data_IF_685074032918
#
_entry.id   IF_685074032918
#
_cell.length_a   1.000
_cell.length_b   1.000
_cell.length_c   1.000
_cell.angle_alpha   90.00
_cell.angle_beta   90.00
_cell.angle_gamma   90.00
#
_symmetry.space_group_name_H-M   'P 1'
#
loop_
_entity.id
_entity.type
_entity.pdbx_description
1 polymer ?
#
# COMPACT_ATOMS: atom_id res chain seq x y z
N UNK A 1 36.29 2.14 -5.98
CA UNK A 1 35.05 3.32 -5.50
C UNK A 1 33.82 2.19 -5.11
N UNK A 2 33.15 2.04 -3.84
CA UNK A 2 32.48 1.22 -3.61
C UNK A 2 31.12 1.58 -4.68
N UNK A 3 30.70 0.78 -4.93
CA UNK A 3 28.93 1.07 -5.60
C UNK A 3 27.76 2.11 -5.08
N UNK A 4 27.24 3.22 -5.31
CA UNK A 4 26.29 3.51 -4.53
C UNK A 4 25.02 2.27 -4.76
N UNK A 5 24.29 2.12 -3.37
CA UNK A 5 23.77 1.12 -3.41
C UNK A 5 22.31 2.11 -4.22
N UNK A 6 21.24 0.82 -5.34
CA UNK A 6 20.71 1.56 -5.87
C UNK A 6 19.10 1.84 -5.09
N UNK A 7 18.45 2.54 -6.06
CA UNK A 7 17.26 3.13 -4.93
C UNK A 7 16.06 1.94 -5.46
N UNK A 8 14.94 1.69 -4.25
CA UNK A 8 14.39 0.60 -3.92
C UNK A 8 13.09 1.10 -4.37
N UNK A 9 11.84 1.01 -5.15
CA UNK A 9 10.97 1.22 -4.93
C UNK A 9 9.76 0.03 -5.12
N UNK A 10 8.86 0.09 -4.23
CA UNK A 10 7.93 -1.03 -4.23
C UNK A 10 6.78 -0.28 -4.09
N UNK A 11 6.25 -0.61 -5.31
CA UNK A 11 4.50 0.19 -5.78
C UNK A 11 3.67 -1.33 -5.89
N UNK A 12 2.41 -1.36 -4.31
CA UNK A 12 1.36 -2.52 -4.34
C UNK A 12 0.04 -1.84 -4.18
N UNK A 13 -0.78 -2.22 -5.73
CA UNK A 13 -2.27 -2.16 -5.48
C UNK A 13 -2.55 -2.69 -4.76
N UNK A 14 -4.16 -2.25 -4.06
CA UNK A 14 -5.32 -2.95 -3.51
C UNK A 14 -5.75 -3.93 -3.92
N UNK A 15 -6.29 -5.18 -4.14
CA UNK A 15 -7.32 -5.66 -4.92
C UNK A 15 -7.08 -5.95 -6.37
N UNK A 16 -5.76 -5.61 -6.63
CA UNK A 16 -5.31 -6.03 -7.98
C UNK A 16 -5.79 -7.12 -8.97
N UNK A 17 -6.45 -7.45 -9.32
CA UNK A 17 -6.30 -8.97 -10.36
C UNK A 17 -4.92 -8.94 -10.95
N UNK A 18 -4.37 -10.00 -10.92
CA UNK A 18 -3.17 -10.52 -11.90
C UNK A 18 -3.10 -10.66 -13.35
N UNK A 19 -4.60 -10.56 -13.68
CA UNK A 19 -4.77 -10.32 -15.65
C UNK A 19 -5.15 -9.24 -15.70
N UNK A 20 -5.03 -7.99 -14.47
CA UNK A 20 -5.93 -6.79 -15.13
C UNK A 20 -4.75 -5.87 -15.76
N UNK A 21 -4.33 -6.24 -16.69
CA UNK A 21 -3.10 -5.35 -17.36
C UNK A 21 -2.76 -5.78 -18.73
N UNK A 22 -3.03 -4.35 -19.71
CA UNK A 22 -2.88 -4.75 -21.13
C UNK A 22 -1.91 -5.78 -21.44
N UNK A 23 -0.31 -6.04 -20.85
CA UNK A 23 0.38 -6.76 -21.24
C UNK A 23 0.07 -8.47 -20.49
N UNK A 24 -0.95 -8.71 -20.31
CA UNK A 24 -1.78 -9.97 -19.93
C UNK A 24 -2.64 -9.99 -20.98
N UNK A 25 -2.89 -9.45 -21.71
CA UNK A 25 -4.13 -9.43 -23.20
C UNK A 25 -5.45 -9.28 -22.19
N UNK A 26 -5.52 -8.43 -21.38
CA UNK A 26 -6.79 -8.09 -20.49
C UNK A 26 -7.21 -6.58 -21.52
N UNK A 27 -8.44 -6.07 -21.86
CA UNK A 27 -8.69 -4.84 -22.28
C UNK A 27 -8.41 -3.51 -21.36
N UNK A 28 -7.61 -3.99 -20.31
CA UNK A 28 -7.33 -2.83 -19.55
C UNK A 28 -6.15 -1.97 -20.20
N UNK A 29 -6.01 -0.80 -20.26
CA UNK A 29 -5.10 0.28 -20.70
C UNK A 29 -4.05 0.70 -19.76
N UNK A 30 -3.17 0.28 -19.97
CA UNK A 30 -2.28 -0.08 -18.72
C UNK A 30 -0.68 0.37 -19.21
N UNK A 31 -0.48 1.51 -19.65
CA UNK A 31 0.52 1.77 -20.89
C UNK A 31 1.59 2.14 -20.37
N UNK A 32 1.94 2.79 -18.54
CA UNK A 32 3.15 2.59 -18.07
C UNK A 32 3.27 1.37 -17.74
N UNK A 33 2.40 0.32 -17.12
CA UNK A 33 2.74 -1.06 -15.86
C UNK A 33 3.36 -2.00 -17.38
N UNK A 34 2.48 -1.51 -18.53
CA UNK A 34 3.05 -2.80 -19.80
C UNK A 34 4.24 -2.22 -20.79
N UNK A 35 4.84 -0.93 -20.41
CA UNK A 35 5.94 -0.30 -20.65
C UNK A 35 7.17 -1.13 -19.56
N UNK A 36 7.07 -0.94 -18.25
CA UNK A 36 7.64 -1.57 -16.80
C UNK A 36 7.85 -2.85 -17.43
N UNK A 37 6.63 -3.82 -17.74
CA UNK A 37 6.78 -5.00 -18.08
C UNK A 37 8.06 -5.34 -19.11
N UNK A 38 7.73 -4.65 -20.02
CA UNK A 38 8.70 -4.78 -21.45
C UNK A 38 9.87 -4.31 -21.21
N UNK A 39 10.34 -3.89 -20.34
CA UNK A 39 11.47 -3.43 -20.31
C UNK A 39 12.51 -4.07 -18.94
N UNK A 40 11.26 -4.97 -18.21
CA UNK A 40 11.77 -5.72 -16.92
C UNK A 40 11.76 -7.11 -17.11
N UNK A 41 11.07 -7.67 -15.69
CA UNK A 41 10.38 -8.97 -15.39
C UNK A 41 9.32 -9.23 -15.30
N UNK A 42 8.06 -9.77 -16.23
CA UNK A 42 6.96 -9.99 -15.91
C UNK A 42 7.28 -11.45 -14.78
N UNK A 43 6.37 -11.56 -13.56
CA UNK A 43 5.90 -12.36 -13.56
C UNK A 43 4.74 -13.03 -13.49
N UNK A 44 4.17 -13.47 -14.18
CA UNK A 44 2.58 -14.12 -14.69
C UNK A 44 1.92 -15.15 -13.49
N UNK A 45 2.42 -15.43 -12.89
CA UNK A 45 2.58 -16.84 -11.74
C UNK A 45 2.66 -16.23 -10.16
N UNK A 46 2.65 -15.09 -9.90
CA UNK A 46 2.85 -14.48 -8.95
C UNK A 46 1.82 -14.14 -7.91
N UNK A 47 2.03 -15.34 -6.58
CA UNK A 47 0.96 -15.44 -5.84
C UNK A 47 1.08 -14.52 -4.27
N UNK A 48 -0.20 -14.05 -3.68
CA UNK A 48 -0.16 -13.54 -2.54
C UNK A 48 0.03 -14.57 -1.74
N UNK A 49 0.74 -14.12 -0.37
CA UNK A 49 1.15 -15.55 0.75
C UNK A 49 -0.23 -15.55 1.78
N UNK A 50 -1.19 -14.81 1.39
CA UNK A 50 -3.18 -15.14 1.95
C UNK A 50 -3.85 -13.82 1.15
N UNK A 51 -4.94 -14.31 0.84
CA UNK A 51 -6.10 -13.58 0.25
C UNK A 51 -6.40 -12.19 0.70
N UNK A 52 -6.11 -12.20 2.05
CA UNK A 52 -6.93 -11.43 3.18
C UNK A 52 -5.54 -10.27 3.31
N UNK A 53 -5.77 -9.06 3.55
CA UNK A 53 -5.19 -7.57 4.04
C UNK A 53 -3.81 -7.65 4.98
N UNK A 54 -4.39 -8.09 6.14
CA UNK A 54 -3.26 -8.00 7.21
C UNK A 54 -2.64 -9.28 7.40
N UNK A 55 -2.87 -10.21 6.73
CA UNK A 55 -2.01 -10.96 7.15
C UNK A 55 -0.77 -11.10 5.72
N UNK A 56 -1.09 -11.01 4.68
CA UNK A 56 -0.27 -10.54 3.85
C UNK A 56 0.72 -9.25 3.82
N UNK A 57 -0.03 -8.26 4.04
CA UNK A 57 1.30 -7.50 4.40
C UNK A 57 1.83 -7.61 5.53
N UNK A 58 1.97 -8.62 6.51
CA UNK A 58 2.57 -8.65 7.68
C UNK A 58 3.72 -9.79 7.14
N UNK A 59 3.33 -10.53 6.42
CA UNK A 59 4.04 -11.41 5.32
C UNK A 59 5.45 -10.58 4.67
N UNK A 60 4.11 -9.68 3.92
CA UNK A 60 5.30 -8.79 3.21
C UNK A 60 6.43 -7.78 3.85
N UNK A 61 5.82 -7.63 4.91
CA UNK A 61 6.98 -6.53 6.24
C UNK A 61 7.51 -8.09 6.95
N UNK A 62 7.77 -8.41 6.90
CA UNK A 62 8.82 -9.66 8.30
C UNK A 62 9.51 -10.94 6.92
N UNK A 63 9.01 -10.66 5.98
CA UNK A 63 9.35 -11.86 4.92
C UNK A 63 8.77 -13.28 5.29
N UNK A 64 7.99 -13.50 5.96
CA UNK A 64 7.03 -14.93 7.16
C UNK A 64 6.21 -15.06 6.65
N UNK A 65 5.85 -16.27 6.57
CA UNK A 65 4.48 -17.16 6.57
C UNK A 65 3.19 -16.57 7.19
N UNK A 66 2.30 -16.84 6.86
CA UNK A 66 0.91 -16.27 7.92
C UNK A 66 1.21 -17.51 9.26
N UNK A 67 1.71 -18.57 8.99
CA UNK A 67 2.07 -19.73 9.76
C UNK A 67 2.89 -19.32 11.21
N UNK A 68 4.14 -18.73 10.35
CA UNK A 68 4.94 -18.34 11.51
C UNK A 68 4.59 -16.82 11.96
N UNK A 69 4.17 -15.81 11.21
CA UNK A 69 3.56 -15.04 12.10
C UNK A 69 2.30 -15.16 13.12
N UNK A 70 1.27 -16.10 12.92
CA UNK A 70 0.49 -16.44 13.67
C UNK A 70 -1.01 -15.73 13.17
N UNK A 71 -0.61 -15.08 12.22
CA UNK A 71 -1.92 -13.98 11.64
C UNK A 71 -2.41 -14.87 10.08
N UNK A 72 -3.30 -15.18 10.37
CA UNK A 72 -3.75 -16.29 9.79
C UNK A 72 -5.16 -15.57 9.28
N UNK A 73 -5.60 -14.63 9.40
CA UNK A 73 -7.06 -13.89 9.01
C UNK A 73 -6.76 -12.29 9.56
N UNK A 74 -7.88 -11.80 9.03
CA UNK A 74 -8.25 -10.32 9.08
C UNK A 74 -8.20 -10.26 10.67
N UNK A 75 -7.60 -9.18 11.49
CA UNK A 75 -7.66 -8.70 12.97
C UNK A 75 -7.45 -7.23 12.83
N UNK A 76 -7.05 -7.08 14.29
CA UNK A 76 -6.63 -5.84 14.80
C UNK A 76 -5.65 -6.37 15.66
N UNK A 77 -4.41 -6.96 14.88
CA UNK A 77 -3.22 -7.99 15.70
C UNK A 77 -2.19 -7.36 15.40
N UNK A 78 -1.10 -7.22 16.21
CA UNK A 78 -0.26 -6.58 16.45
C UNK A 78 1.35 -6.77 15.36
N UNK A 79 1.66 -7.10 14.09
CA UNK A 79 2.72 -7.58 13.94
C UNK A 79 3.99 -7.74 15.08
N UNK A 80 4.13 -9.01 15.77
CA UNK A 80 5.67 -9.19 16.34
C UNK A 80 6.37 -9.99 15.46
N UNK A 81 7.78 -9.24 15.07
CA UNK A 81 8.66 -10.15 14.69
C UNK A 81 9.84 -9.25 14.92
N UNK A 82 11.11 -10.17 14.90
CA UNK A 82 12.43 -9.53 15.46
C UNK A 82 12.80 -8.68 14.04
N UNK A 83 12.40 -9.67 12.80
CA UNK A 83 13.67 -8.83 11.81
C UNK A 83 12.19 -8.54 10.82
N UNK A 84 12.25 -6.87 10.38
CA UNK A 84 10.89 -6.28 9.37
C UNK A 84 12.22 -5.94 8.21
N UNK A 85 11.22 -6.18 7.04
CA UNK A 85 11.88 -5.40 5.88
C UNK A 85 12.78 -3.91 5.74
N UNK A 86 11.54 -2.86 6.14
CA UNK A 86 12.22 -1.48 6.36
C UNK A 86 13.52 -1.47 7.40
N UNK A 87 13.19 -1.91 8.84
CA UNK A 87 14.07 -1.75 9.71
C UNK A 87 15.53 -2.82 9.29
N UNK A 88 15.68 -3.68 8.34
CA UNK A 88 16.94 -4.39 7.33
C UNK A 88 17.68 -3.29 6.72
N UNK A 89 16.67 -2.71 6.23
CA UNK A 89 17.34 -1.79 4.48
C UNK A 89 17.94 -0.27 5.32
N UNK A 90 17.27 0.12 6.66
CA UNK A 90 17.82 1.02 7.49
C UNK A 90 19.14 0.77 8.20
N UNK A 91 19.11 -0.62 8.11
CA UNK A 91 20.59 -0.80 9.06
C UNK A 91 21.53 -1.05 8.11
N UNK A 92 21.15 -0.96 6.66
CA UNK A 92 22.07 -0.97 5.40
C UNK A 92 22.11 0.48 5.09
N UNK A 93 21.67 1.44 5.63
CA UNK A 93 22.23 2.98 5.36
C UNK A 93 21.00 3.46 4.72
N UNK A 94 20.07 2.87 3.93
CA UNK A 94 19.00 3.03 3.50
C UNK A 94 17.96 3.88 4.08
N UNK A 95 17.47 5.50 3.60
CA UNK A 95 16.19 5.42 4.03
C UNK A 95 15.00 4.77 3.80
N UNK A 96 14.29 4.91 4.59
CA UNK A 96 12.92 4.24 4.13
C UNK A 96 11.74 4.50 4.81
N UNK A 97 11.07 5.09 4.02
CA UNK A 97 9.33 5.70 3.63
C UNK A 97 8.63 5.14 2.90
N UNK A 98 7.21 5.05 3.75
CA UNK A 98 5.84 4.03 3.54
C UNK A 98 4.57 4.99 3.33
N UNK A 99 4.26 4.66 2.08
CA UNK A 99 3.07 5.55 2.15
C UNK A 99 2.17 4.88 1.63
N UNK A 100 0.71 5.41 1.67
CA UNK A 100 -0.55 4.63 1.85
C UNK A 100 -1.23 3.63 2.64
N UNK A 101 -1.91 2.64 2.36
CA UNK A 101 -2.07 1.47 3.01
C UNK A 101 -1.52 0.74 3.41
N UNK A 102 -1.02 0.64 4.61
CA UNK A 102 -0.35 -0.11 5.56
C UNK A 102 -1.34 -1.12 6.15
N UNK A 103 -1.97 -1.58 6.76
CA UNK A 103 -3.57 -1.76 7.55
C UNK A 103 -2.74 -2.85 8.69
N UNK A 104 -1.57 -2.65 9.60
CA UNK A 104 -0.86 -2.61 10.79
C UNK A 104 -1.82 -2.75 11.88
N UNK A 105 -1.97 -2.82 13.04
CA UNK A 105 -2.39 -2.67 14.04
C UNK A 105 -0.80 -2.73 15.25
N UNK A 106 -0.83 -1.46 15.74
CA UNK A 106 -1.75 0.03 15.69
C UNK A 106 -1.27 0.34 14.65
N UNK A 107 -2.29 1.40 14.25
CA UNK A 107 -2.04 1.93 12.83
C UNK A 107 -1.00 2.90 12.55
N UNK A 108 -0.35 3.44 14.06
CA UNK A 108 0.85 4.60 13.46
C UNK A 108 1.98 4.13 13.75
N UNK A 109 2.04 2.83 14.20
CA UNK A 109 3.52 2.26 14.10
C UNK A 109 4.41 2.20 12.88
N UNK A 110 5.27 2.58 12.81
CA UNK A 110 6.74 2.31 12.19
C UNK A 110 7.22 1.18 11.57
N UNK A 111 6.85 0.57 11.81
CA UNK A 111 7.69 -0.59 11.47
C UNK A 111 8.95 -0.79 10.93
N UNK A 112 10.21 -0.05 11.54
CA UNK A 112 11.23 0.55 11.23
C UNK A 112 11.25 1.10 9.89
N UNK A 113 10.25 1.90 9.19
CA UNK A 113 10.34 2.94 8.46
C UNK A 113 10.67 4.27 9.43
N UNK A 114 11.69 5.13 8.88
CA UNK A 114 12.07 6.68 9.48
C UNK A 114 10.57 7.32 9.59
N UNK A 115 10.39 7.16 8.05
CA UNK A 115 8.72 7.74 7.78
C UNK A 115 7.79 6.89 7.35
N UNK A 116 5.94 7.00 7.30
CA UNK A 116 5.36 6.69 7.32
C UNK A 116 3.85 7.78 7.30
N UNK A 117 3.52 8.04 5.50
CA UNK A 117 2.33 8.49 5.47
C UNK A 117 1.39 7.56 5.48
N UNK A 118 0.17 7.81 6.17
CA UNK A 118 -1.16 6.68 6.07
C UNK A 118 -2.59 7.22 5.33
N UNK A 119 -2.65 6.55 4.56
CA UNK A 119 -4.38 6.42 4.29
C UNK A 119 -4.28 4.80 4.60
N UNK A 120 -5.21 5.11 5.32
CA UNK A 120 -6.52 3.70 6.11
C UNK A 120 -7.29 3.36 5.20
N UNK A 121 -7.81 3.51 3.86
CA UNK A 121 -9.39 4.27 3.20
C UNK A 121 -10.74 4.12 4.47
N UNK A 122 -10.39 5.22 4.78
CA UNK A 122 -11.38 5.27 6.67
C UNK A 122 -11.63 4.44 7.55
N UNK A 123 -10.88 3.48 7.61
CA UNK A 123 -10.84 2.60 8.67
C UNK A 123 -9.86 3.32 9.71
N UNK A 124 -10.58 3.42 10.86
CA UNK A 124 -10.52 3.99 12.14
C UNK A 124 -10.16 2.70 13.26
N UNK A 125 -9.13 2.08 13.43
CA UNK A 125 -8.97 1.43 14.70
C UNK A 125 -8.82 1.89 16.11
N UNK A 126 -8.12 2.93 16.36
CA UNK A 126 -8.06 3.98 17.28
C UNK A 126 -9.20 5.14 17.48
N UNK A 127 -9.79 5.30 18.27
CA UNK A 127 -10.57 6.67 18.73
C UNK A 127 -10.29 8.02 18.01
N UNK A 128 -8.84 8.35 17.99
CA UNK A 128 -8.61 9.94 17.60
C UNK A 128 -7.36 9.12 15.98
N UNK A 129 -8.21 8.29 15.85
CA UNK A 129 -6.83 8.30 14.03
C UNK A 129 -7.15 9.00 13.24
N UNK A 130 -6.66 9.97 12.69
CA UNK A 130 -6.88 10.75 11.58
C UNK A 130 -5.97 10.30 10.29
N UNK A 131 -6.34 9.75 9.21
CA UNK A 131 -5.20 9.75 8.05
C UNK A 131 -4.24 11.12 7.40
N UNK A 132 -3.35 10.67 7.16
CA UNK A 132 -2.25 12.01 6.80
C UNK A 132 -2.81 12.09 5.30
N UNK A 133 -3.73 11.59 4.37
CA UNK A 133 -4.08 12.09 3.30
C UNK A 133 -5.58 12.85 4.07
N UNK A 134 -6.39 12.46 4.55
CA UNK A 134 -7.36 13.59 4.84
C UNK A 134 -7.04 14.44 5.31
N UNK A 135 -5.67 14.64 6.56
CA UNK A 135 -5.45 15.86 6.28
C UNK A 135 -4.80 16.50 5.53
N UNK A 136 -4.20 16.06 4.44
CA UNK A 136 -3.71 17.10 3.55
C UNK A 136 -4.59 17.26 2.61
N UNK A 137 -5.47 16.96 2.39
CA UNK A 137 -7.08 16.52 1.61
C UNK A 137 -7.83 18.34 2.30
N UNK A 138 -7.68 18.15 3.62
CA UNK A 138 -8.40 19.26 3.95
C UNK A 138 -7.90 20.58 3.64
N UNK A 139 -6.07 20.49 3.61
CA UNK A 139 -5.88 21.66 3.60
C UNK A 139 -5.47 22.29 2.04
N UNK A 140 -5.64 21.18 1.11
CA UNK A 140 -5.56 21.59 -0.29
C UNK A 140 -7.10 21.86 -0.90
N UNK A 141 -8.15 21.09 0.10
CA UNK A 141 -9.60 21.10 -0.69
C UNK A 141 -10.77 21.84 0.87
N UNK A 142 -10.29 23.08 1.29
CA UNK A 142 -11.43 23.51 2.58
C UNK A 142 -12.55 23.30 2.06
N UNK A 143 -13.59 22.61 2.82
CA UNK A 143 -15.06 22.28 2.95
C UNK A 143 -15.07 21.19 1.83
N UNK A 144 -14.54 20.62 1.33
CA UNK A 144 -14.41 19.19 0.45
C UNK A 144 -14.88 18.60 1.29
N UNK A 145 -15.42 17.14 0.79
CA UNK A 145 -15.57 15.26 1.66
C UNK A 145 -14.62 14.58 1.03
N UNK A 146 -13.21 14.20 1.93
CA UNK A 146 -12.61 13.06 1.13
C UNK A 146 -12.80 11.78 0.41
N UNK A 147 -14.14 11.34 1.18
CA UNK A 147 -14.89 10.68 1.42
C UNK A 147 -15.88 10.58 0.11
N UNK A 148 -15.92 11.55 -0.65
CA UNK A 148 -16.78 11.76 -2.01
C UNK A 148 -16.03 11.58 -3.32
N UNK A 149 -14.46 11.56 -3.08
CA UNK A 149 -13.40 10.64 -3.77
C UNK A 149 -13.97 9.48 -4.65
N UNK A 150 -14.69 8.60 -4.09
CA UNK A 150 -14.80 7.53 -4.75
C UNK A 150 -14.44 6.35 -3.90
N UNK A 151 -13.37 6.57 -3.04
CA UNK A 151 -12.56 5.79 -1.57
C UNK A 151 -13.29 5.51 -1.08
N UNK A 152 -14.45 5.34 -0.50
CA UNK A 152 -14.94 5.38 0.44
C UNK A 152 -14.53 4.02 1.28
N UNK A 153 -14.52 3.49 2.28
CA UNK A 153 -14.25 2.50 3.10
C UNK A 153 -15.10 1.24 2.55
N UNK A 154 -14.97 0.08 2.56
CA UNK A 154 -15.93 -0.83 1.91
C UNK A 154 -16.82 -0.62 0.80
N UNK A 155 -16.34 -0.17 -0.34
CA UNK A 155 -17.46 0.34 -1.55
C UNK A 155 -17.20 -1.07 -2.44
N UNK A 156 -17.50 -2.07 -1.99
CA UNK A 156 -17.23 -3.44 -2.98
C UNK A 156 -18.82 -3.47 -4.08
N UNK A 157 -19.46 -2.60 -3.71
CA UNK A 157 -20.71 -2.60 -4.76
C UNK A 157 -20.13 -1.29 -5.77
N UNK A 158 -18.85 -1.45 -6.31
CA UNK A 158 -18.09 -0.72 -7.12
C UNK A 158 -19.27 -0.55 -8.52
N UNK A 159 -19.69 0.66 -8.28
CA UNK A 159 -20.30 1.64 -9.29
C UNK A 159 -18.80 2.26 -10.14
N UNK A 160 -19.29 2.63 -10.94
CA UNK A 160 -17.77 3.52 -11.89
C UNK A 160 -18.06 4.55 -11.67
N UNK A 161 -16.67 5.15 -10.70
CA UNK A 161 -16.76 6.53 -9.97
C UNK A 161 -15.89 7.57 -10.84
N UNK A 162 -17.06 8.66 -10.97
CA UNK A 162 -15.98 9.22 -11.44
C UNK A 162 -15.54 10.39 -9.97
N UNK A 163 -14.13 10.05 -10.30
CA UNK A 163 -13.34 10.92 -9.23
C UNK A 163 -13.33 12.05 -10.39
N UNK A 164 -13.33 13.08 -9.46
CA UNK A 164 -12.85 14.58 -9.93
C UNK A 164 -11.14 14.63 -9.64
N UNK A 165 -10.95 14.75 -11.59
CA UNK A 165 -9.45 14.46 -11.51
C UNK A 165 -8.57 15.39 -10.83
N UNK A 166 -8.66 16.42 -10.08
CA UNK A 166 -8.10 17.14 -9.04
C UNK A 166 -7.63 16.76 -7.75
N UNK A 167 -8.49 16.06 -7.61
CA UNK A 167 -8.80 15.11 -6.01
C UNK A 167 -7.98 13.77 -5.70
N UNK A 168 -7.61 13.09 -7.02
CA UNK A 168 -7.39 11.92 -6.81
C UNK A 168 -6.24 11.54 -5.86
N UNK A 169 -6.42 10.36 -5.08
CA UNK A 169 -5.61 10.23 -4.23
C UNK A 169 -3.98 10.10 -4.68
N UNK A 170 -3.74 9.54 -5.88
CA UNK A 170 -2.49 9.74 -6.84
C UNK A 170 -1.94 11.08 -6.56
N UNK A 171 -2.12 12.23 -6.54
CA UNK A 171 -1.58 13.76 -6.33
C UNK A 171 -1.35 13.65 -5.13
N UNK A 172 -1.53 12.58 -4.13
CA UNK A 172 -0.90 13.10 -2.72
C UNK A 172 0.18 12.09 -2.34
N UNK A 173 0.51 10.90 -3.30
CA UNK A 173 1.81 10.65 -3.22
C UNK A 173 2.54 10.88 -4.09
N UNK A 174 2.43 11.80 -5.39
CA UNK A 174 3.53 12.25 -6.12
C UNK A 174 3.90 13.78 -5.46
#
# INVERSE_FOLDING_TARGET
>A
MAATPPHIILIMTDQHRGDALGCMGNPVISPNLDQLASEGTLYTKGYSSCPSSTPARACLLTGQSPWHTGLLGYGNVPVNCQYEMPQMLRDLGYYTFGIGKMHWHPQRIKHGFHEVLLDESGRIEAENFESDYRKWFQLNCPGGNPDTTGIGWNDHQAGIYKLKEELHPTRWTS
#
